data_IF_189211203937
#
_entry.id   IF_189211203937
#
_cell.length_a   1.000
_cell.length_b   1.000
_cell.length_c   1.000
_cell.angle_alpha   90.00
_cell.angle_beta   90.00
_cell.angle_gamma   90.00
#
_symmetry.space_group_name_H-M   'P 1'
#
loop_
_entity.id
_entity.type
_entity.pdbx_description
1 polymer ?
#
# COMPACT_ATOMS: atom_id res chain seq x y z
N UNK A 1 -14.42 12.42 12.85
CA UNK A 1 -13.54 11.51 12.43
C UNK A 1 -14.21 10.68 11.08
N UNK A 2 -13.65 10.82 9.82
CA UNK A 2 -14.20 10.39 8.46
C UNK A 2 -14.32 8.68 8.46
N UNK A 3 -15.82 8.11 8.32
CA UNK A 3 -16.23 6.67 8.54
C UNK A 3 -16.35 6.20 7.13
N UNK A 4 -15.49 5.17 6.45
CA UNK A 4 -15.74 4.61 5.17
C UNK A 4 -17.24 3.64 5.40
N UNK A 5 -18.19 3.80 4.74
CA UNK A 5 -19.38 3.14 4.65
C UNK A 5 -19.39 1.45 4.27
N UNK A 6 -19.74 0.45 6.38
CA UNK A 6 -19.80 -0.73 6.01
C UNK A 6 -20.62 -1.54 5.74
N UNK A 7 -21.59 -0.84 5.19
CA UNK A 7 -22.65 -1.52 4.40
C UNK A 7 -22.22 -1.65 3.15
N UNK A 8 -21.67 -1.11 2.42
CA UNK A 8 -21.51 -1.03 1.03
C UNK A 8 -20.28 -2.14 1.18
N UNK A 9 -20.41 -2.94 0.35
CA UNK A 9 -19.61 -4.16 0.23
C UNK A 9 -18.41 -3.96 -0.72
N UNK A 10 -18.78 -3.01 -1.92
CA UNK A 10 -17.68 -2.15 -3.02
C UNK A 10 -16.74 -1.17 -1.41
N UNK A 11 -16.97 -0.28 -0.56
CA UNK A 11 -16.37 -0.27 0.11
C UNK A 11 -15.07 -0.91 0.86
N UNK A 12 -16.08 -1.65 1.87
CA UNK A 12 -14.91 -2.75 2.33
C UNK A 12 -14.17 -3.76 1.73
N UNK A 13 -14.31 -3.88 0.38
CA UNK A 13 -13.53 -4.53 -0.69
C UNK A 13 -12.33 -3.89 -1.15
N UNK A 14 -12.75 -2.29 -0.87
CA UNK A 14 -11.76 -1.37 -1.22
C UNK A 14 -10.51 -1.39 0.19
N UNK A 15 -11.45 -1.51 1.19
CA UNK A 15 -10.31 -1.67 2.47
C UNK A 15 -9.61 -2.65 2.53
N UNK A 16 -10.18 -3.76 2.68
CA UNK A 16 -9.58 -5.29 2.28
C UNK A 16 -8.44 -4.94 1.50
N UNK A 17 -8.22 -4.44 -0.03
CA UNK A 17 -7.53 -4.26 -0.87
C UNK A 17 -6.79 -3.21 -0.56
N UNK A 18 -6.49 -2.31 0.12
CA UNK A 18 -5.79 -1.51 0.81
C UNK A 18 -4.68 -1.90 2.12
N UNK A 19 -5.50 -2.53 2.86
CA UNK A 19 -4.71 -3.53 4.14
C UNK A 19 -3.95 -4.50 3.50
N UNK A 20 -4.09 -5.39 2.42
CA UNK A 20 -3.39 -5.97 1.66
C UNK A 20 -2.15 -5.69 1.06
N UNK A 21 -2.39 -4.24 -0.06
CA UNK A 21 -1.00 -3.90 -0.48
C UNK A 21 -0.65 -3.03 0.73
N UNK A 22 -0.62 -2.83 1.88
CA UNK A 22 0.16 -2.23 2.91
C UNK A 22 0.95 -2.91 3.40
N UNK A 23 0.07 -4.16 3.68
CA UNK A 23 0.96 -5.31 3.89
C UNK A 23 2.33 -6.04 3.21
N UNK A 24 1.83 -5.68 2.34
CA UNK A 24 2.95 -6.29 1.12
C UNK A 24 4.29 -5.03 0.53
N UNK A 25 3.48 -3.31 1.28
CA UNK A 25 4.50 -2.78 1.18
C UNK A 25 5.82 -2.69 2.49
N UNK A 26 5.40 -2.86 3.62
CA UNK A 26 6.07 -3.73 4.60
C UNK A 26 6.78 -4.56 4.68
N UNK A 27 6.53 -5.68 3.88
CA UNK A 27 7.43 -6.67 3.94
C UNK A 27 8.60 -6.54 2.51
N UNK A 28 8.22 -5.28 1.75
CA UNK A 28 9.21 -5.30 1.02
C UNK A 28 9.91 -4.29 1.45
N UNK A 29 9.74 -3.69 2.37
CA UNK A 29 10.24 -2.29 3.22
C UNK A 29 11.45 -3.57 3.94
N UNK A 30 11.17 -4.46 4.92
CA UNK A 30 11.82 -5.44 5.74
C UNK A 30 12.49 -6.11 5.06
N UNK A 31 12.83 -6.33 3.34
CA UNK A 31 13.30 -7.19 2.12
C UNK A 31 14.34 -6.15 2.41
N UNK A 32 14.24 -4.77 1.80
CA UNK A 32 15.10 -4.22 1.87
C UNK A 32 16.19 -3.77 2.72
N UNK A 33 15.52 -3.45 3.81
CA UNK A 33 16.20 -3.46 5.25
C UNK A 33 16.85 -4.55 5.68
N UNK A 34 16.91 -6.13 5.12
CA UNK A 34 17.58 -6.85 5.44
C UNK A 34 19.18 -7.44 4.57
N UNK A 35 19.01 -6.63 3.30
CA UNK A 35 19.71 -6.96 2.40
C UNK A 35 20.14 -5.85 1.61
N UNK A 36 19.77 -4.88 2.01
CA UNK A 36 20.35 -3.27 1.90
C UNK A 36 19.86 -2.72 0.77
N UNK A 37 19.65 -1.69 0.18
CA UNK A 37 19.18 -0.76 -0.88
C UNK A 37 19.99 -1.48 -2.06
N UNK A 38 21.17 -1.61 -2.14
CA UNK A 38 21.84 -1.87 -3.31
C UNK A 38 22.15 -3.16 -2.93
N UNK A 39 22.17 -4.49 -4.09
CA UNK A 39 22.34 -5.77 -4.07
C UNK A 39 23.10 -6.28 -5.48
N UNK A 40 24.26 -6.89 -4.71
CA UNK A 40 25.17 -7.47 -6.14
C UNK A 40 24.61 -8.80 -6.51
N UNK A 41 24.39 -8.89 -7.91
CA UNK A 41 23.72 -9.87 -8.81
C UNK A 41 25.23 -10.75 -9.41
N UNK A 42 25.41 -12.00 -9.28
CA UNK A 42 26.92 -12.89 -9.79
C UNK A 42 25.83 -13.79 -10.84
N UNK A 43 26.70 -13.86 -12.19
CA UNK A 43 26.09 -14.68 -13.00
C UNK A 43 27.04 -15.32 -13.59
N UNK A 44 27.46 -16.42 -13.59
CA UNK A 44 29.04 -17.41 -14.03
C UNK A 44 30.14 -16.53 -13.44
N UNK A 45 31.38 -15.61 -14.21
CA UNK A 45 31.48 -14.89 -13.41
C UNK A 45 31.66 -13.54 -13.66
N UNK A 46 31.12 -12.98 -13.73
CA UNK A 46 30.05 -11.60 -13.62
C UNK A 46 29.39 -11.32 -12.47
N UNK A 47 29.79 -10.27 -11.64
CA UNK A 47 29.38 -9.76 -10.62
C UNK A 47 28.67 -7.60 -11.18
N UNK A 48 27.13 -7.82 -10.79
CA UNK A 48 27.03 -6.34 -11.14
C UNK A 48 25.85 -6.09 -9.81
N UNK A 49 26.47 -4.42 -9.58
CA UNK A 49 25.81 -3.72 -8.39
C UNK A 49 24.57 -3.47 -8.82
N UNK A 50 23.38 -3.54 -8.31
CA UNK A 50 21.65 -2.98 -8.64
C UNK A 50 21.56 -2.46 -7.52
N UNK A 51 20.65 -1.46 -7.93
CA UNK A 51 19.47 -1.39 -6.67
C UNK A 51 18.61 -2.60 -6.52
N UNK A 52 18.38 -2.94 -5.44
CA UNK A 52 17.49 -3.82 -4.29
C UNK A 52 15.56 -3.87 -5.33
N UNK A 53 15.68 -5.04 -5.85
CA UNK A 53 14.47 -5.50 -6.89
C UNK A 53 13.18 -4.68 -6.08
N UNK A 54 13.14 -4.68 -5.04
CA UNK A 54 12.26 -4.59 -3.67
C UNK A 54 11.83 -3.14 -3.64
N UNK A 55 12.90 -2.20 -3.95
CA UNK A 55 12.37 -0.54 -4.42
C UNK A 55 11.43 -0.24 -5.32
N UNK A 56 11.81 -0.84 -6.82
CA UNK A 56 10.91 -0.63 -7.72
C UNK A 56 9.44 -1.15 -7.37
N UNK A 57 9.49 -2.41 -6.64
CA UNK A 57 7.94 -3.02 -6.50
C UNK A 57 7.31 -1.88 -5.65
N UNK A 58 7.96 -1.96 -4.56
CA UNK A 58 7.37 -0.81 -3.27
C UNK A 58 6.82 0.36 -4.08
N UNK A 59 7.47 1.10 -4.84
CA UNK A 59 6.81 2.32 -5.28
C UNK A 59 5.90 2.28 -6.41
N UNK A 60 5.68 0.93 -7.06
CA UNK A 60 4.50 0.21 -7.58
C UNK A 60 3.33 0.30 -6.69
N UNK A 61 3.66 0.06 -5.57
CA UNK A 61 2.34 -0.67 -4.64
C UNK A 61 2.51 0.73 -3.85
N UNK A 62 3.10 1.47 -3.43
CA UNK A 62 2.79 2.93 -3.21
C UNK A 62 1.79 4.00 -3.76
N UNK A 63 2.35 3.71 -5.54
CA UNK A 63 1.52 4.52 -6.70
C UNK A 63 -0.12 3.80 -6.56
N UNK A 64 -0.28 2.58 -6.17
CA UNK A 64 -1.40 2.04 -5.77
C UNK A 64 -2.62 2.04 -4.95
N UNK A 65 -1.69 2.12 -3.97
CA UNK A 65 -1.97 2.97 -2.37
C UNK A 65 -2.62 3.99 -2.47
N UNK A 66 -2.13 5.26 -3.13
CA UNK A 66 -2.19 6.47 -3.05
C UNK A 66 -3.21 6.47 -4.06
N UNK A 67 -3.78 5.63 -5.03
CA UNK A 67 -4.54 5.58 -6.04
C UNK A 67 -5.85 4.81 -5.29
N UNK A 68 -5.89 3.56 -4.55
CA UNK A 68 -6.94 3.22 -4.28
C UNK A 68 -7.57 4.67 -3.13
N UNK A 69 -6.87 5.37 -1.98
CA UNK A 69 -7.31 5.86 -1.54
C UNK A 69 -8.18 7.28 -1.73
N UNK A 70 -7.87 7.66 -2.96
CA UNK A 70 -8.27 8.91 -3.54
C UNK A 70 -9.76 8.17 -4.09
N UNK A 71 -10.13 6.32 -4.17
CA UNK A 71 -11.22 6.50 -4.43
C UNK A 71 -12.84 5.90 -3.67
N UNK A 72 -11.59 6.03 -1.99
CA UNK A 72 -12.61 5.85 -0.92
C UNK A 72 -13.98 6.61 -0.84
N UNK A 73 -15.23 6.27 -0.43
CA UNK A 73 -16.01 7.18 -0.25
C UNK A 73 -16.45 7.35 1.31
N UNK A 74 -16.22 8.49 2.12
CA UNK A 74 -16.48 8.44 3.63
C UNK A 74 -18.63 9.25 3.48
N UNK A 75 -18.29 8.72 4.89
CA UNK A 75 -19.71 8.98 5.48
C UNK A 75 -19.13 10.34 6.35
N UNK A 76 -19.92 11.25 6.28
CA UNK A 76 -19.73 12.45 7.15
C UNK A 76 -20.58 12.07 8.34
N UNK A 77 -19.92 11.99 9.25
CA UNK A 77 -20.53 11.97 10.89
C UNK A 77 -21.30 13.03 11.72
N UNK A 78 -21.63 14.30 10.48
CA UNK A 78 -22.15 15.17 11.39
C UNK A 78 -23.61 15.49 10.77
N UNK A 79 -24.05 14.36 10.56
CA UNK A 79 -25.67 14.61 10.21
C UNK A 79 -26.40 13.42 11.44
N UNK A 80 -26.19 13.81 12.73
CA UNK A 80 -27.67 13.33 13.60
C UNK A 80 -27.53 14.10 14.31
N UNK A 81 -28.50 14.81 14.81
CA UNK A 81 -28.96 15.38 16.11
C UNK A 81 -29.21 17.12 15.55
N UNK A 82 -29.92 17.60 14.30
CA UNK A 82 -30.93 19.00 14.65
C UNK A 82 -32.79 18.63 14.51
N UNK A 83 -32.91 17.58 16.10
CA UNK A 83 -34.26 17.64 16.49
C UNK A 83 -34.72 18.85 16.20
N UNK A 84 -36.03 18.45 15.42
CA UNK A 84 -37.41 19.72 15.63
C UNK A 84 -38.20 19.09 14.14
#
# INVERSE_FOLDING_TARGET
>A
MKNVNINSAREVEKVKRYLNLLDIYYQLDDAIKEQGPVVTTENGKQSFVKTHPAIDAKNKINTALLSLEKTFTFIDSDQDDDGL
#
